data_IF_623207554814
#
_entry.id   IF_623207554814
#
_cell.length_a   1.000
_cell.length_b   1.000
_cell.length_c   1.000
_cell.angle_alpha   90.00
_cell.angle_beta   90.00
_cell.angle_gamma   90.00
#
_symmetry.space_group_name_H-M   'P 1'
#
loop_
_entity.id
_entity.type
_entity.pdbx_description
1 polymer ?
#
# COMPACT_ATOMS: atom_id res chain seq x y z
N UNK A 1 5.30 -149.35 -58.86
CA UNK A 1 6.76 -148.63 -58.88
C UNK A 1 7.11 -147.40 -57.77
N UNK A 2 8.01 -148.09 -56.21
CA UNK A 2 8.13 -146.96 -55.52
C UNK A 2 8.80 -145.84 -56.39
N UNK A 3 8.57 -144.22 -55.45
CA UNK A 3 9.85 -143.40 -56.05
C UNK A 3 10.98 -143.65 -55.18
N UNK A 4 12.06 -143.36 -56.38
CA UNK A 4 13.11 -143.43 -55.86
C UNK A 4 13.69 -142.54 -54.52
N UNK A 5 14.64 -142.35 -53.70
CA UNK A 5 14.81 -141.93 -52.63
C UNK A 5 15.81 -140.53 -53.02
N UNK A 6 15.95 -140.79 -54.28
CA UNK A 6 16.37 -139.52 -54.69
C UNK A 6 15.43 -138.38 -55.38
N UNK A 7 14.04 -139.02 -56.07
CA UNK A 7 12.86 -138.03 -56.70
C UNK A 7 12.43 -137.58 -55.31
N UNK A 8 11.81 -138.15 -54.31
CA UNK A 8 11.32 -137.60 -53.43
C UNK A 8 12.37 -136.87 -52.50
N UNK A 9 13.51 -136.43 -52.58
CA UNK A 9 14.66 -135.35 -52.24
C UNK A 9 14.04 -134.57 -53.12
N UNK A 10 14.25 -134.44 -54.24
CA UNK A 10 14.24 -133.00 -54.72
C UNK A 10 12.49 -132.50 -55.11
N UNK A 11 11.65 -133.71 -54.79
CA UNK A 11 10.17 -132.78 -54.76
C UNK A 11 9.91 -132.52 -52.92
N UNK A 12 11.10 -132.33 -51.98
CA UNK A 12 10.77 -132.13 -51.17
C UNK A 12 11.79 -131.34 -50.46
N UNK A 13 12.56 -130.86 -51.44
CA UNK A 13 13.79 -129.60 -51.79
C UNK A 13 12.47 -128.58 -52.13
N UNK A 14 11.81 -128.92 -53.43
CA UNK A 14 11.19 -127.64 -53.70
C UNK A 14 10.42 -127.41 -53.00
N UNK A 15 9.65 -128.37 -52.29
CA UNK A 15 8.41 -127.86 -51.46
C UNK A 15 8.70 -127.25 -50.29
N UNK A 16 10.16 -127.47 -49.55
CA UNK A 16 10.73 -126.69 -48.55
C UNK A 16 11.30 -125.32 -48.85
N UNK A 17 11.53 -125.38 -50.53
CA UNK A 17 12.32 -123.86 -51.00
C UNK A 17 10.73 -122.59 -51.65
N UNK A 18 9.84 -123.78 -51.99
CA UNK A 18 7.90 -122.96 -51.68
C UNK A 18 7.97 -122.37 -50.79
N UNK A 19 7.72 -122.96 -49.38
CA UNK A 19 7.67 -122.44 -48.49
C UNK A 19 8.48 -121.46 -47.18
N UNK A 20 9.68 -121.04 -48.05
CA UNK A 20 10.81 -120.02 -47.73
C UNK A 20 11.57 -120.90 -46.85
N UNK A 21 11.97 -121.74 -46.66
CA UNK A 21 12.87 -123.01 -45.76
C UNK A 21 13.72 -123.68 -46.52
N UNK A 22 14.91 -122.91 -45.89
CA UNK A 22 16.22 -123.53 -46.85
C UNK A 22 16.27 -124.70 -46.68
N UNK A 23 15.92 -125.59 -48.33
CA UNK A 23 16.61 -127.65 -48.13
C UNK A 23 17.77 -127.75 -47.50
N UNK A 24 17.83 -128.19 -46.44
CA UNK A 24 19.28 -128.76 -45.37
C UNK A 24 18.57 -130.43 -45.72
N UNK A 25 19.62 -131.31 -45.53
CA UNK A 25 20.00 -132.65 -45.18
C UNK A 25 18.99 -133.26 -43.97
N UNK A 26 18.83 -132.22 -42.32
CA UNK A 26 17.81 -132.26 -41.82
C UNK A 26 16.51 -132.22 -42.20
N UNK A 27 16.23 -131.09 -42.68
CA UNK A 27 14.68 -131.13 -42.54
C UNK A 27 14.18 -131.43 -43.98
N UNK A 28 15.19 -131.99 -45.28
CA UNK A 28 14.90 -132.87 -46.19
C UNK A 28 14.66 -134.28 -45.45
N UNK A 29 15.29 -135.10 -44.10
CA UNK A 29 15.29 -136.09 -43.72
C UNK A 29 13.82 -135.74 -43.05
N UNK A 30 13.96 -134.83 -42.18
CA UNK A 30 12.62 -134.77 -41.38
C UNK A 30 11.42 -135.03 -42.11
N UNK A 31 11.29 -134.24 -43.21
CA UNK A 31 9.89 -134.75 -44.48
C UNK A 31 9.74 -135.48 -44.91
N UNK A 32 10.82 -136.50 -45.33
CA UNK A 32 10.73 -137.81 -45.73
C UNK A 32 11.13 -138.88 -45.19
N UNK A 33 11.12 -138.93 -44.21
CA UNK A 33 11.36 -140.39 -43.25
C UNK A 33 12.52 -141.19 -43.63
N UNK A 34 12.80 -140.80 -44.31
CA UNK A 34 13.40 -142.42 -45.33
C UNK A 34 14.61 -142.17 -46.38
N UNK A 35 15.71 -142.97 -45.89
CA UNK A 35 17.04 -142.82 -47.34
C UNK A 35 18.51 -142.55 -46.05
N UNK A 36 18.98 -142.80 -46.37
CA UNK A 36 20.78 -142.86 -45.77
C UNK A 36 20.88 -141.07 -45.82
N UNK A 37 21.63 -140.52 -44.65
CA UNK A 37 22.50 -139.13 -44.51
C UNK A 37 23.00 -138.88 -45.53
N UNK A 38 23.78 -139.74 -46.33
CA UNK A 38 24.53 -139.78 -47.48
C UNK A 38 24.44 -139.60 -48.59
N UNK A 39 22.63 -140.26 -48.78
CA UNK A 39 22.38 -140.44 -50.00
C UNK A 39 21.50 -139.49 -50.03
N UNK A 40 20.76 -138.55 -49.04
CA UNK A 40 20.00 -137.26 -49.08
C UNK A 40 21.06 -136.34 -49.62
N UNK A 41 22.08 -136.44 -48.82
CA UNK A 41 23.19 -135.11 -48.95
C UNK A 41 23.48 -134.94 -50.58
N UNK A 42 23.96 -136.30 -51.12
CA UNK A 42 24.24 -135.97 -52.65
C UNK A 42 22.79 -135.81 -53.45
N UNK A 43 21.95 -136.73 -53.32
CA UNK A 43 20.70 -135.74 -54.12
C UNK A 43 20.22 -134.24 -53.79
N UNK A 44 20.45 -133.94 -52.75
CA UNK A 44 20.20 -132.21 -52.02
C UNK A 44 21.66 -131.96 -53.11
N UNK A 45 22.67 -132.27 -52.96
CA UNK A 45 23.78 -131.45 -53.89
C UNK A 45 23.56 -131.28 -55.48
N UNK A 46 23.02 -132.68 -56.07
CA UNK A 46 22.82 -132.34 -57.02
C UNK A 46 21.40 -131.49 -57.54
N UNK A 47 20.16 -131.72 -56.40
CA UNK A 47 19.62 -130.65 -56.96
C UNK A 47 19.74 -128.82 -56.20
N UNK A 48 20.62 -128.43 -55.59
CA UNK A 48 21.27 -127.15 -55.92
C UNK A 48 22.14 -126.92 -56.90
N UNK A 49 22.88 -127.76 -57.51
CA UNK A 49 23.53 -127.18 -58.92
C UNK A 49 22.63 -126.97 -59.59
N UNK A 50 21.22 -127.48 -60.07
CA UNK A 50 20.14 -127.64 -60.97
C UNK A 50 19.08 -126.54 -60.81
N UNK A 51 19.23 -125.88 -59.29
CA UNK A 51 18.48 -124.83 -59.08
C UNK A 51 18.64 -123.45 -59.65
N UNK A 52 19.74 -122.92 -60.03
CA UNK A 52 20.52 -121.98 -60.71
C UNK A 52 19.69 -122.03 -62.29
N UNK A 53 19.89 -122.99 -62.43
CA UNK A 53 19.18 -123.08 -64.17
C UNK A 53 17.64 -122.90 -64.18
N UNK A 54 16.76 -122.85 -62.98
CA UNK A 54 15.49 -123.34 -63.33
C UNK A 54 15.45 -121.84 -62.25
N UNK A 55 15.68 -121.18 -61.57
CA UNK A 55 15.01 -119.83 -61.00
C UNK A 55 15.18 -118.83 -61.92
N UNK A 56 16.70 -118.62 -62.69
CA UNK A 56 16.67 -117.99 -63.81
C UNK A 56 16.39 -118.73 -64.92
N UNK A 57 15.26 -118.97 -65.52
CA UNK A 57 14.97 -119.50 -67.21
C UNK A 57 15.83 -117.76 -68.03
N UNK A 58 16.86 -118.10 -68.34
CA UNK A 58 17.64 -117.01 -69.85
C UNK A 58 16.93 -117.29 -70.53
N UNK A 59 15.78 -116.16 -70.08
CA UNK A 59 14.94 -115.70 -71.42
C UNK A 59 14.77 -114.26 -71.49
N UNK A 60 15.31 -113.47 -72.76
CA UNK A 60 15.64 -111.77 -72.73
C UNK A 60 13.52 -111.72 -72.87
N UNK A 61 12.69 -112.42 -72.37
CA UNK A 61 11.23 -112.22 -72.95
C UNK A 61 10.44 -111.33 -71.86
N UNK A 62 11.39 -110.38 -71.09
CA UNK A 62 10.56 -109.62 -70.20
C UNK A 62 11.00 -107.60 -70.70
N UNK A 63 10.31 -108.00 -71.96
CA UNK A 63 9.96 -106.85 -72.48
C UNK A 63 8.09 -106.33 -72.60
N UNK A 64 8.42 -105.43 -71.36
CA UNK A 64 6.52 -104.96 -71.67
C UNK A 64 6.97 -104.96 -72.77
N UNK A 65 5.26 -104.93 -73.11
CA UNK A 65 4.04 -104.90 -74.21
C UNK A 65 4.39 -103.01 -73.99
N UNK A 66 4.43 -102.52 -75.30
CA UNK A 66 4.90 -101.22 -76.34
C UNK A 66 3.73 -100.52 -75.78
N UNK A 67 2.66 -100.92 -75.72
CA UNK A 67 1.38 -99.86 -75.38
C UNK A 67 1.62 -99.34 -73.69
N UNK A 68 2.09 -100.50 -73.03
CA UNK A 68 2.25 -100.26 -71.75
C UNK A 68 3.31 -99.02 -71.65
N UNK A 69 4.44 -99.26 -71.62
CA UNK A 69 5.63 -98.48 -72.23
C UNK A 69 5.17 -96.83 -71.99
N UNK A 70 4.61 -97.17 -73.26
CA UNK A 70 4.08 -95.31 -74.08
C UNK A 70 2.87 -95.06 -73.01
N UNK A 71 2.03 -95.43 -72.47
CA UNK A 71 1.30 -95.16 -71.44
C UNK A 71 2.24 -94.98 -70.23
N UNK A 72 2.52 -95.31 -69.23
CA UNK A 72 3.82 -95.04 -68.36
C UNK A 72 4.59 -94.35 -68.96
N UNK A 73 4.54 -94.08 -69.59
CA UNK A 73 5.69 -92.25 -70.35
C UNK A 73 4.56 -90.97 -69.90
N UNK A 74 3.13 -91.13 -70.99
CA UNK A 74 2.18 -90.03 -70.81
C UNK A 74 1.82 -89.99 -69.47
N UNK A 75 1.69 -90.79 -68.72
CA UNK A 75 1.27 -90.29 -67.37
C UNK A 75 2.14 -89.77 -66.58
N UNK A 76 3.37 -90.01 -66.97
CA UNK A 76 4.46 -89.66 -65.88
C UNK A 76 4.96 -87.89 -66.59
N UNK A 77 4.65 -87.77 -68.00
CA UNK A 77 4.38 -86.37 -68.37
C UNK A 77 3.80 -85.79 -67.93
N UNK A 78 2.57 -85.95 -67.96
CA UNK A 78 1.32 -85.51 -67.53
C UNK A 78 1.28 -85.09 -66.12
N UNK A 79 2.17 -85.50 -65.26
CA UNK A 79 2.33 -85.99 -63.74
C UNK A 79 3.52 -84.58 -63.66
N UNK A 80 5.01 -84.96 -64.57
CA UNK A 80 5.78 -83.94 -64.25
C UNK A 80 5.36 -82.52 -64.58
N UNK A 81 4.42 -82.38 -65.96
CA UNK A 81 3.66 -81.05 -66.46
C UNK A 81 2.84 -80.46 -65.02
N UNK A 82 1.76 -81.28 -64.47
CA UNK A 82 0.85 -80.81 -63.51
C UNK A 82 1.62 -80.53 -62.48
N UNK A 83 2.62 -80.92 -62.09
CA UNK A 83 3.55 -80.83 -61.23
C UNK A 83 4.51 -79.37 -60.88
N UNK A 84 4.84 -79.38 -62.30
CA UNK A 84 5.77 -78.02 -62.71
C UNK A 84 4.28 -76.59 -62.74
N UNK A 85 2.92 -77.23 -63.20
CA UNK A 85 1.90 -76.10 -63.38
C UNK A 85 1.64 -75.82 -62.40
N UNK A 86 1.69 -76.53 -60.97
CA UNK A 86 1.84 -76.33 -59.67
C UNK A 86 2.42 -75.39 -58.84
N UNK A 87 4.11 -75.87 -59.04
CA UNK A 87 4.84 -75.23 -58.79
C UNK A 87 4.80 -73.59 -58.96
N UNK A 88 4.67 -73.17 -60.31
CA UNK A 88 4.60 -72.26 -61.03
C UNK A 88 3.34 -71.20 -60.20
N UNK A 89 2.21 -72.24 -59.81
CA UNK A 89 0.83 -71.71 -59.45
C UNK A 89 1.88 -70.74 -58.20
N UNK A 90 2.35 -72.05 -57.45
CA UNK A 90 2.52 -71.52 -56.14
C UNK A 90 3.32 -70.66 -55.79
N UNK A 91 4.80 -70.51 -56.59
CA UNK A 91 5.73 -69.58 -56.87
C UNK A 91 5.05 -67.64 -56.76
N UNK A 92 3.95 -67.97 -57.79
CA UNK A 92 3.05 -66.68 -58.39
C UNK A 92 2.37 -65.97 -56.92
N UNK A 93 1.56 -67.23 -55.94
CA UNK A 93 0.91 -66.89 -55.41
C UNK A 93 1.51 -66.09 -53.97
N UNK A 94 2.65 -66.70 -53.44
CA UNK A 94 3.96 -66.48 -52.56
C UNK A 94 4.68 -65.40 -53.01
N UNK A 95 4.62 -65.10 -53.97
CA UNK A 95 5.23 -63.42 -54.90
C UNK A 95 4.23 -62.03 -54.02
N UNK A 96 3.17 -63.16 -54.84
CA UNK A 96 2.05 -61.94 -54.67
C UNK A 96 1.21 -61.42 -53.02
N UNK A 97 1.65 -62.93 -52.39
CA UNK A 97 1.50 -62.89 -50.72
C UNK A 97 2.55 -62.12 -49.79
N UNK A 98 3.99 -62.61 -50.37
CA UNK A 98 5.21 -61.45 -49.93
C UNK A 98 4.45 -59.73 -50.41
N UNK A 99 4.40 -59.68 -51.88
CA UNK A 99 4.68 -58.03 -52.02
C UNK A 99 3.11 -57.33 -50.89
N UNK A 100 1.98 -58.34 -51.11
CA UNK A 100 1.17 -57.80 -50.01
C UNK A 100 1.67 -57.37 -49.07
N UNK A 101 2.13 -58.31 -48.10
CA UNK A 101 2.64 -58.26 -47.00
C UNK A 101 3.76 -56.93 -46.62
N UNK A 102 4.73 -56.96 -47.54
CA UNK A 102 5.51 -55.89 -47.88
C UNK A 102 5.09 -54.43 -48.31
N UNK A 103 3.85 -54.20 -48.67
CA UNK A 103 2.87 -52.90 -48.85
C UNK A 103 2.00 -52.71 -47.46
N UNK A 104 1.93 -53.94 -47.29
CA UNK A 104 0.89 -53.63 -45.74
C UNK A 104 1.61 -52.84 -44.87
N UNK A 105 3.17 -54.01 -44.65
CA UNK A 105 4.39 -53.32 -43.84
C UNK A 105 4.59 -51.61 -44.00
N UNK A 106 5.11 -51.51 -45.36
CA UNK A 106 5.31 -50.22 -45.73
C UNK A 106 4.49 -49.04 -45.05
N UNK A 107 3.02 -49.43 -45.54
CA UNK A 107 1.78 -48.20 -45.02
C UNK A 107 2.08 -48.12 -43.69
N UNK A 108 2.14 -49.36 -42.76
CA UNK A 108 1.94 -49.41 -41.50
C UNK A 108 3.17 -48.18 -41.07
N UNK A 109 4.36 -48.90 -41.21
CA UNK A 109 5.80 -47.65 -41.13
C UNK A 109 5.03 -46.08 -41.16
N UNK A 110 4.58 -46.37 -42.73
CA UNK A 110 4.70 -44.51 -43.32
C UNK A 110 3.28 -44.07 -41.99
N UNK A 111 2.26 -44.70 -41.67
CA UNK A 111 1.53 -44.02 -40.58
C UNK A 111 2.12 -44.00 -39.66
N UNK A 112 2.78 -45.01 -39.08
CA UNK A 112 3.87 -44.87 -37.63
C UNK A 112 4.41 -43.96 -37.46
N UNK A 113 4.91 -43.32 -38.65
CA UNK A 113 5.72 -42.43 -38.89
C UNK A 113 5.30 -41.43 -38.92
N UNK A 114 4.34 -40.84 -39.36
CA UNK A 114 3.15 -39.66 -39.48
C UNK A 114 2.84 -39.44 -37.94
N UNK A 115 2.32 -40.49 -37.45
CA UNK A 115 2.27 -40.50 -35.75
C UNK A 115 2.94 -39.80 -35.01
N UNK A 116 3.91 -40.24 -35.47
CA UNK A 116 5.36 -39.68 -34.31
C UNK A 116 5.51 -38.42 -34.47
N UNK A 117 5.78 -38.04 -36.26
CA UNK A 117 5.59 -36.54 -36.31
C UNK A 117 4.41 -35.97 -35.76
N UNK A 118 3.44 -35.96 -35.68
CA UNK A 118 1.98 -35.17 -35.22
C UNK A 118 2.30 -35.07 -33.51
N UNK A 119 2.86 -36.41 -32.51
CA UNK A 119 2.97 -36.52 -31.41
C UNK A 119 4.16 -35.65 -31.39
N UNK A 120 5.55 -35.40 -32.03
CA UNK A 120 6.58 -34.42 -31.84
C UNK A 120 6.13 -33.07 -31.49
N UNK A 121 5.13 -32.76 -32.99
CA UNK A 121 4.52 -31.47 -32.91
C UNK A 121 3.48 -30.96 -31.99
N UNK A 122 3.30 -31.90 -31.02
CA UNK A 122 1.80 -31.57 -30.18
C UNK A 122 2.79 -31.23 -29.29
N UNK A 123 4.13 -31.84 -28.83
CA UNK A 123 4.66 -32.20 -27.43
C UNK A 123 5.50 -31.06 -27.51
N UNK A 124 6.24 -30.52 -29.14
CA UNK A 124 6.73 -28.87 -29.00
C UNK A 124 5.71 -27.67 -28.58
N UNK A 125 4.84 -27.85 -29.62
CA UNK A 125 3.33 -26.92 -29.07
C UNK A 125 3.42 -26.80 -27.33
N UNK A 126 3.42 -27.94 -26.61
CA UNK A 126 3.08 -28.63 -25.12
C UNK A 126 4.19 -27.57 -24.45
N UNK A 127 5.96 -27.72 -25.20
CA UNK A 127 6.77 -27.10 -24.30
C UNK A 127 6.71 -25.47 -24.80
N UNK A 128 6.19 -25.00 -25.76
CA UNK A 128 6.09 -23.62 -26.02
C UNK A 128 5.49 -23.01 -25.22
N UNK A 129 3.87 -24.00 -24.90
CA UNK A 129 3.21 -23.17 -23.98
C UNK A 129 3.92 -23.48 -22.54
N UNK A 130 4.08 -24.47 -22.18
CA UNK A 130 4.60 -24.26 -20.61
C UNK A 130 5.68 -23.45 -20.48
N UNK A 131 6.53 -22.71 -21.50
CA UNK A 131 7.59 -21.81 -21.14
C UNK A 131 7.09 -20.46 -21.45
N UNK A 132 5.92 -19.99 -22.03
CA UNK A 132 4.82 -18.92 -21.93
C UNK A 132 4.39 -18.76 -20.97
N UNK A 133 4.01 -20.04 -20.02
CA UNK A 133 3.25 -19.95 -19.09
C UNK A 133 4.33 -19.41 -17.69
N UNK A 134 5.33 -20.47 -17.76
CA UNK A 134 6.61 -19.33 -16.80
C UNK A 134 6.74 -18.46 -16.88
N UNK A 135 7.41 -17.36 -18.12
CA UNK A 135 7.29 -16.34 -18.36
C UNK A 135 6.12 -15.56 -17.92
N UNK A 136 4.80 -15.95 -17.89
CA UNK A 136 3.94 -14.87 -17.87
C UNK A 136 3.61 -15.04 -16.13
N UNK A 137 4.26 -16.55 -15.75
CA UNK A 137 4.80 -16.27 -13.72
C UNK A 137 5.29 -15.72 -13.55
N UNK A 138 6.51 -15.15 -13.86
CA UNK A 138 7.51 -14.83 -13.71
C UNK A 138 7.26 -13.24 -13.74
N UNK A 139 6.64 -13.48 -15.00
CA UNK A 139 6.36 -11.66 -14.91
C UNK A 139 5.64 -11.00 -13.99
N UNK A 140 4.43 -11.77 -14.12
CA UNK A 140 3.50 -11.24 -12.42
C UNK A 140 4.02 -11.89 -11.14
N UNK A 141 4.79 -12.66 -11.03
CA UNK A 141 5.50 -12.27 -9.67
C UNK A 141 6.55 -11.26 -9.38
N UNK A 142 7.05 -10.40 -10.55
CA UNK A 142 8.01 -9.71 -10.64
C UNK A 142 6.96 -8.27 -10.55
N UNK A 143 6.24 -7.98 -10.97
CA UNK A 143 4.60 -7.10 -10.78
C UNK A 143 3.99 -6.81 -9.48
N UNK A 144 3.65 -7.69 -8.71
CA UNK A 144 3.59 -8.11 -7.24
C UNK A 144 4.64 -7.96 -6.36
N UNK A 145 5.54 -8.22 -6.84
CA UNK A 145 6.64 -7.86 -5.51
C UNK A 145 6.74 -6.07 -5.92
N UNK A 146 7.13 -5.67 -7.11
CA UNK A 146 6.99 -4.27 -6.88
C UNK A 146 5.61 -3.39 -6.43
N UNK A 147 4.78 -3.82 -6.00
CA UNK A 147 3.68 -3.50 -5.96
C UNK A 147 3.48 -3.86 -4.34
N UNK A 148 3.85 -4.41 -3.89
CA UNK A 148 4.35 -4.83 -2.34
C UNK A 148 5.36 -3.83 -1.84
N UNK A 149 5.96 -3.76 -2.84
CA UNK A 149 7.24 -2.34 -2.65
C UNK A 149 6.62 -0.97 -2.49
N UNK A 150 5.85 -0.94 -3.33
CA UNK A 150 5.19 0.15 -3.39
C UNK A 150 3.65 0.82 -2.43
N UNK A 151 3.06 -0.51 -1.92
CA UNK A 151 2.52 -0.54 -0.97
C UNK A 151 3.34 -0.12 0.41
N UNK A 152 4.42 -0.67 0.72
CA UNK A 152 5.03 -0.51 1.91
C UNK A 152 5.45 1.07 1.61
N UNK A 153 5.95 1.47 0.78
CA UNK A 153 6.65 2.78 0.54
C UNK A 153 4.99 3.47 1.13
N UNK A 154 4.34 3.77 0.13
CA UNK A 154 3.07 4.53 0.97
C UNK A 154 2.13 4.23 2.14
N UNK A 155 2.14 3.34 2.99
CA UNK A 155 1.64 2.71 3.96
C UNK A 155 3.30 3.25 5.15
N UNK A 156 4.64 3.96 4.71
CA UNK A 156 5.76 4.19 5.57
C UNK A 156 5.35 5.79 5.15
N UNK A 157 4.66 6.56 3.99
CA UNK A 157 4.75 7.71 3.51
C UNK A 157 3.19 8.31 4.57
N UNK A 158 2.44 7.32 4.60
CA UNK A 158 1.07 7.60 5.27
C UNK A 158 1.47 7.71 6.98
N UNK A 159 2.37 6.66 7.52
CA UNK A 159 2.56 6.40 8.47
C UNK A 159 3.29 8.09 8.91
N UNK A 160 4.08 8.56 8.29
CA UNK A 160 5.22 9.83 8.00
C UNK A 160 3.98 11.00 8.69
N UNK A 161 3.28 10.93 7.63
CA UNK A 161 2.00 12.12 7.68
C UNK A 161 1.14 12.30 8.65
N UNK A 162 1.07 10.95 9.12
CA UNK A 162 0.18 10.71 10.55
C UNK A 162 1.06 11.78 11.81
N UNK A 163 2.64 11.23 11.75
CA UNK A 163 3.21 11.51 12.94
C UNK A 163 3.44 13.12 13.03
N UNK A 164 3.40 13.66 11.82
CA UNK A 164 3.44 14.89 11.18
C UNK A 164 2.23 15.57 11.68
N UNK A 165 0.89 15.17 11.07
CA UNK A 165 -0.40 15.72 11.90
C UNK A 165 -0.46 15.35 13.06
N UNK A 166 -0.15 14.84 13.93
CA UNK A 166 -0.29 14.40 15.50
C UNK A 166 0.85 15.54 15.81
N UNK A 167 2.23 15.85 15.33
CA UNK A 167 3.09 16.95 15.87
C UNK A 167 2.75 18.03 16.15
N UNK A 168 1.90 18.53 14.78
CA UNK A 168 0.67 19.97 14.39
C UNK A 168 -0.17 19.80 15.26
N UNK A 169 -0.69 19.09 15.65
CA UNK A 169 -1.90 19.30 16.38
C UNK A 169 -1.78 19.42 18.19
N UNK A 170 -0.54 19.27 18.65
CA UNK A 170 0.41 19.37 19.80
C UNK A 170 0.95 20.71 19.56
N UNK A 171 1.69 21.48 18.75
CA UNK A 171 1.35 22.70 18.50
C UNK A 171 0.78 23.97 18.60
N UNK A 172 -0.54 23.18 17.85
CA UNK A 172 -1.96 24.18 18.01
C UNK A 172 -2.36 23.90 19.14
N UNK A 173 -2.57 22.88 19.79
CA UNK A 173 -3.32 23.01 21.34
C UNK A 173 -2.16 23.61 21.96
N UNK A 174 -1.03 23.93 22.15
CA UNK A 174 -0.45 24.45 22.80
C UNK A 174 -0.43 25.93 22.37
N UNK A 175 -0.92 26.21 21.11
CA UNK A 175 -1.10 28.15 21.02
C UNK A 175 -2.76 28.54 21.18
N UNK A 176 -3.03 27.68 21.39
CA UNK A 176 -4.74 27.86 21.84
C UNK A 176 -4.60 27.92 23.62
N UNK A 177 -3.95 27.26 24.36
CA UNK A 177 -3.52 27.16 25.61
C UNK A 177 -3.02 28.32 26.00
N UNK A 178 -2.09 29.20 24.98
CA UNK A 178 -1.35 30.39 25.23
C UNK A 178 -2.20 31.44 24.79
N UNK A 179 -3.26 31.27 23.40
CA UNK A 179 -4.29 32.56 23.59
C UNK A 179 -5.20 32.55 24.71
N UNK A 180 -5.93 31.47 25.00
CA UNK A 180 -6.69 31.58 26.58
C UNK A 180 -5.60 32.29 27.51
N UNK A 181 -4.69 31.88 28.31
CA UNK A 181 -3.84 32.62 29.21
C UNK A 181 -4.02 34.10 28.94
N UNK A 182 -3.47 34.33 27.56
CA UNK A 182 -3.26 36.09 27.13
C UNK A 182 -4.38 36.56 27.36
N UNK A 183 -6.05 35.80 26.62
CA UNK A 183 -7.13 36.32 26.68
C UNK A 183 -7.39 36.57 28.58
N UNK A 184 -7.02 35.62 29.34
CA UNK A 184 -7.22 35.71 30.52
C UNK A 184 -6.69 36.96 31.21
N UNK A 185 -5.68 37.25 31.02
CA UNK A 185 -4.59 38.39 31.70
C UNK A 185 -4.99 39.66 31.15
N UNK A 186 -5.46 39.60 29.70
CA UNK A 186 -5.89 40.98 29.25
C UNK A 186 -7.56 41.25 29.70
N UNK A 187 -8.33 40.34 30.23
CA UNK A 187 -9.20 40.42 31.12
C UNK A 187 -9.38 41.16 32.53
N UNK A 188 -8.24 40.37 32.98
CA UNK A 188 -8.14 40.79 34.32
C UNK A 188 -7.23 42.50 34.25
N UNK A 189 -6.51 42.56 33.56
CA UNK A 189 -5.19 43.83 33.66
C UNK A 189 -6.80 44.90 32.79
N UNK A 190 -7.67 44.35 31.99
CA UNK A 190 -8.57 44.92 32.20
C UNK A 190 -9.66 45.66 32.87
N UNK A 191 -10.52 44.68 34.58
CA UNK A 191 -10.66 44.36 35.14
C UNK A 191 -9.73 45.00 36.00
N UNK A 192 -8.62 45.21 36.63
CA UNK A 192 -7.61 46.27 37.10
C UNK A 192 -7.72 47.76 36.88
N UNK A 193 -7.86 48.00 35.38
CA UNK A 193 -7.71 49.67 35.43
C UNK A 193 -9.40 49.97 35.31
N UNK A 194 -10.23 48.92 35.26
CA UNK A 194 -11.63 49.40 35.52
C UNK A 194 -11.83 49.78 36.75
N UNK A 195 -11.38 49.01 37.66
CA UNK A 195 -11.29 49.13 39.28
C UNK A 195 -10.72 50.64 39.64
N UNK A 196 -9.26 50.74 38.81
CA UNK A 196 -8.49 51.60 39.49
C UNK A 196 -9.25 52.96 38.89
N UNK A 197 -9.91 53.41 37.86
CA UNK A 197 -10.74 54.06 37.04
C UNK A 197 -11.71 54.29 37.76
N UNK A 198 -12.37 53.35 38.46
CA UNK A 198 -13.75 53.51 39.76
C UNK A 198 -12.77 54.65 40.88
N UNK A 199 -12.08 53.91 41.23
CA UNK A 199 -11.07 54.76 42.42
C UNK A 199 -10.78 55.96 42.28
N UNK A 200 -10.29 56.19 40.81
CA UNK A 200 -9.99 58.04 40.63
C UNK A 200 -10.91 58.74 40.29
N UNK A 201 -12.24 58.05 39.92
CA UNK A 201 -13.78 59.03 40.11
C UNK A 201 -14.33 59.18 41.20
N UNK A 202 -13.81 58.02 41.94
CA UNK A 202 -14.72 57.69 43.35
C UNK A 202 -14.07 59.15 44.15
N UNK A 203 -12.66 59.30 44.19
CA UNK A 203 -11.85 60.22 44.67
C UNK A 203 -11.85 61.91 44.20
N UNK A 204 -12.28 61.40 43.01
CA UNK A 204 -12.32 62.83 42.25
C UNK A 204 -13.78 63.62 42.43
N UNK A 205 -14.72 63.33 42.79
CA UNK A 205 -16.25 63.55 43.08
C UNK A 205 -15.40 63.96 44.89
N UNK A 206 -14.83 63.01 45.58
CA UNK A 206 -14.36 63.32 47.09
C UNK A 206 -14.14 65.11 46.83
N UNK A 207 -13.27 65.06 46.28
CA UNK A 207 -12.21 66.60 46.14
C UNK A 207 -13.65 67.24 45.16
N UNK A 208 -14.28 67.21 44.47
CA UNK A 208 -15.06 67.89 43.54
C UNK A 208 -16.16 68.28 45.26
N UNK A 209 -16.63 67.69 45.87
CA UNK A 209 -17.30 67.57 47.01
C UNK A 209 -16.59 68.33 48.26
N UNK A 210 -15.48 68.44 48.24
CA UNK A 210 -14.71 68.63 49.61
C UNK A 210 -14.31 70.08 48.71
N UNK A 211 -13.95 70.19 47.72
CA UNK A 211 -14.00 72.32 46.95
C UNK A 211 -15.14 72.80 47.12
N UNK A 212 -16.23 72.30 46.69
CA UNK A 212 -17.57 72.91 46.44
C UNK A 212 -18.14 73.27 48.01
N UNK A 213 -17.50 72.62 49.19
CA UNK A 213 -17.86 72.68 50.74
C UNK A 213 -16.75 73.78 50.55
N UNK A 214 -15.88 74.16 50.38
CA UNK A 214 -14.98 74.96 50.52
C UNK A 214 -15.12 76.40 49.83
N UNK A 215 -16.03 76.09 48.89
CA UNK A 215 -16.11 77.19 48.03
C UNK A 215 -17.68 78.32 48.68
N UNK A 216 -18.87 76.99 49.67
CA UNK A 216 -19.92 78.10 50.31
C UNK A 216 -19.18 78.23 51.17
N UNK A 217 -18.33 77.69 52.00
CA UNK A 217 -17.46 78.16 53.30
C UNK A 217 -17.01 79.53 52.90
N UNK A 218 -16.04 79.60 51.85
CA UNK A 218 -15.52 80.85 51.80
C UNK A 218 -16.86 81.91 50.87
N UNK A 219 -18.18 81.77 50.74
CA UNK A 219 -18.98 82.81 50.37
C UNK A 219 -19.56 83.40 51.61
N UNK A 220 -19.99 82.26 52.56
CA UNK A 220 -19.99 82.28 53.84
C UNK A 220 -19.24 83.03 54.70
N UNK A 221 -17.81 82.89 55.01
CA UNK A 221 -17.14 83.88 55.33
C UNK A 221 -17.10 85.19 54.23
N UNK A 222 -17.10 85.38 53.11
CA UNK A 222 -17.23 86.89 52.39
C UNK A 222 -18.56 87.59 52.67
N UNK A 223 -20.17 86.94 53.25
CA UNK A 223 -21.19 87.47 53.68
C UNK A 223 -20.77 88.14 54.99
N UNK A 224 -20.10 86.90 55.50
CA UNK A 224 -19.99 87.83 57.17
C UNK A 224 -18.54 88.50 57.31
N UNK A 225 -17.88 88.89 56.06
CA UNK A 225 -16.65 90.13 56.63
C UNK A 225 -17.83 91.41 55.63
N UNK A 226 -18.29 90.74 54.78
CA UNK A 226 -19.34 92.08 54.30
C UNK A 226 -20.05 93.07 55.70
N UNK A 227 -20.63 91.47 56.35
CA UNK A 227 -21.26 92.08 57.13
C UNK A 227 -20.86 92.76 58.14
N UNK A 228 -19.73 92.55 58.75
CA UNK A 228 -18.09 93.43 59.09
C UNK A 228 -18.24 94.62 58.63
N UNK A 229 -17.93 94.76 57.48
CA UNK A 229 -17.67 95.63 56.90
C UNK A 229 -19.08 96.80 56.87
N UNK A 230 -20.14 96.36 56.68
CA UNK A 230 -21.05 97.08 56.88
C UNK A 230 -21.41 97.76 57.94
N UNK A 231 -21.04 97.01 59.44
CA UNK A 231 -20.83 97.68 60.76
C UNK A 231 -19.54 98.35 61.15
N UNK A 232 -18.49 98.01 60.21
CA UNK A 232 -17.03 98.89 60.44
C UNK A 232 -17.59 100.38 59.83
N UNK A 233 -18.53 100.35 58.41
CA UNK A 233 -19.29 101.66 57.86
C UNK A 233 -20.13 102.18 58.90
N UNK A 234 -20.79 101.41 59.33
CA UNK A 234 -21.62 101.98 60.40
C UNK A 234 -20.86 102.96 61.54
N UNK A 235 -20.12 102.27 62.21
CA UNK A 235 -18.99 102.36 63.51
C UNK A 235 -18.24 103.75 63.19
N UNK A 236 -18.11 103.74 61.75
CA UNK A 236 -16.95 105.16 61.09
C UNK A 236 -18.34 106.20 60.70
N UNK A 237 -19.68 105.96 60.44
CA UNK A 237 -20.34 106.52 60.11
C UNK A 237 -20.53 107.63 61.74
N UNK A 238 -21.02 106.80 62.64
CA UNK A 238 -20.94 107.17 64.15
C UNK A 238 -19.95 108.11 64.67
N UNK A 239 -18.69 107.65 64.10
CA UNK A 239 -17.61 108.20 64.59
C UNK A 239 -17.47 109.44 63.63
N UNK A 240 -17.57 109.96 62.41
CA UNK A 240 -17.85 110.95 61.45
C UNK A 240 -18.98 112.16 62.17
N UNK A 241 -20.29 111.29 62.43
CA UNK A 241 -21.37 111.88 62.92
C UNK A 241 -20.54 112.54 64.25
N UNK A 242 -19.89 112.58 65.51
CA UNK A 242 -19.36 112.44 66.63
C UNK A 242 -18.25 113.50 65.99
N UNK A 243 -17.14 113.72 65.17
CA UNK A 243 -16.34 114.34 64.93
C UNK A 243 -16.68 115.51 64.32
N UNK A 244 -18.03 115.49 63.33
CA UNK A 244 -18.67 116.63 62.88
C UNK A 244 -19.43 117.27 64.21
N UNK A 245 -19.97 116.55 65.03
CA UNK A 245 -20.64 117.48 66.22
C UNK A 245 -19.68 118.15 66.79
N UNK A 246 -18.21 117.63 66.76
CA UNK A 246 -17.12 118.23 67.62
C UNK A 246 -16.23 119.33 66.89
N UNK A 247 -16.48 119.32 65.57
CA UNK A 247 -16.19 120.38 64.82
C UNK A 247 -17.43 121.37 64.95
N UNK A 248 -18.44 121.31 64.96
CA UNK A 248 -19.39 122.36 65.05
C UNK A 248 -19.38 122.85 66.26
N UNK A 249 -18.98 122.05 67.81
CA UNK A 249 -18.61 122.41 68.78
C UNK A 249 -17.46 123.60 68.86
N UNK A 250 -16.63 123.20 68.16
CA UNK A 250 -15.18 124.09 67.93
C UNK A 250 -15.64 124.98 66.76
N UNK A 251 -16.66 125.32 66.57
CA UNK A 251 -16.66 126.44 65.73
C UNK A 251 -17.74 127.23 66.41
N UNK A 252 -18.50 126.83 67.27
CA UNK A 252 -19.34 127.56 68.11
C UNK A 252 -18.42 128.03 69.53
N UNK A 253 -17.04 127.30 69.81
CA UNK A 253 -16.26 127.83 70.66
C UNK A 253 -15.42 129.22 70.00
N UNK A 254 -14.79 129.27 68.64
CA UNK A 254 -14.29 129.84 67.87
C UNK A 254 -14.98 131.30 67.22
N UNK A 255 -16.27 131.21 67.03
CA UNK A 255 -17.32 132.21 67.00
C UNK A 255 -17.85 133.02 68.72
N UNK A 256 -17.68 132.81 69.56
CA UNK A 256 -17.40 133.00 70.94
C UNK A 256 -16.12 133.85 71.33
N UNK A 257 -14.69 133.23 70.95
CA UNK A 257 -14.22 133.81 70.97
C UNK A 257 -13.98 135.01 70.23
N UNK A 258 -14.03 135.22 68.90
CA UNK A 258 -14.25 136.20 68.28
C UNK A 258 -15.24 137.17 68.73
N UNK A 259 -15.97 136.96 69.27
CA UNK A 259 -16.72 138.19 69.85
C UNK A 259 -15.97 138.84 70.93
N UNK A 260 -15.46 138.15 71.75
CA UNK A 260 -14.46 138.69 72.96
C UNK A 260 -13.14 139.29 72.25
N UNK A 261 -12.92 139.16 71.13
CA UNK A 261 -11.38 140.10 70.53
C UNK A 261 -11.99 141.48 70.28
N UNK A 262 -13.34 141.14 69.77
CA UNK A 262 -14.29 142.08 69.19
C UNK A 262 -14.69 143.50 70.55
N UNK A 263 -14.83 143.00 71.50
CA UNK A 263 -15.14 143.59 72.41
C UNK A 263 -14.22 144.41 73.22
N UNK A 264 -12.68 143.38 73.09
CA UNK A 264 -11.58 143.95 73.53
C UNK A 264 -11.15 145.30 73.01
N UNK A 265 -11.30 144.82 71.42
CA UNK A 265 -10.80 146.18 70.05
C UNK A 265 -11.42 147.39 70.45
N UNK A 266 -12.82 147.46 70.45
CA UNK A 266 -13.31 149.11 70.32
C UNK A 266 -13.11 149.04 72.21
N UNK A 267 -12.92 148.77 73.26
CA UNK A 267 -12.57 149.52 74.28
C UNK A 267 -10.92 150.37 74.06
N UNK A 268 -10.20 149.35 73.92
CA UNK A 268 -8.77 149.83 73.42
C UNK A 268 -8.71 151.41 72.41
N UNK A 269 -9.64 150.92 71.57
CA UNK A 269 -9.93 152.41 70.70
C UNK A 269 -10.32 153.62 71.29
N UNK A 270 -11.27 153.53 72.64
CA UNK A 270 -11.97 154.84 73.19
C UNK A 270 -11.04 155.09 74.14
N UNK A 271 -10.13 154.77 74.40
CA UNK A 271 -8.78 154.72 75.93
C UNK A 271 -7.89 155.67 75.19
N UNK A 272 -7.71 155.31 73.92
CA UNK A 272 -6.61 156.19 73.15
C UNK A 272 -6.90 157.48 72.42
N UNK A 273 -8.27 157.91 72.24
CA UNK A 273 -8.66 158.84 72.21
C UNK A 273 -8.91 160.16 72.94
N UNK A 274 -9.05 159.55 74.24
CA UNK A 274 -8.61 159.78 75.53
C UNK A 274 -7.70 160.62 76.30
N UNK A 275 -6.41 159.76 76.02
CA UNK A 275 -5.35 160.07 76.26
C UNK A 275 -4.32 161.00 75.00
N UNK A 276 -4.78 161.33 73.71
CA UNK A 276 -4.48 161.74 73.04
C UNK A 276 -5.41 163.44 73.35
N UNK A 277 -6.36 163.55 73.60
CA UNK A 277 -7.36 164.40 74.06
C UNK A 277 -6.58 165.38 75.49
N UNK A 278 -5.67 164.75 76.15
CA UNK A 278 -5.53 164.92 77.60
C UNK A 278 -3.95 165.04 76.92
N UNK A 279 -3.19 165.20 75.99
CA UNK A 279 -1.73 165.18 75.65
C UNK A 279 -2.00 166.73 75.40
N UNK A 280 -2.85 166.77 74.30
CA UNK A 280 -3.29 167.71 73.51
C UNK A 280 -3.47 169.71 74.97
N UNK A 281 -3.91 168.96 75.66
CA UNK A 281 -4.12 169.92 76.55
C UNK A 281 -3.42 170.34 77.60
N UNK A 282 -2.41 168.97 78.11
CA UNK A 282 -0.77 169.22 78.77
C UNK A 282 0.39 170.34 77.70
N UNK A 283 0.03 170.02 76.27
CA UNK A 283 0.71 171.23 75.48
C UNK A 283 0.39 172.68 75.12
N UNK A 284 -1.02 172.64 75.90
CA UNK A 284 -1.48 173.91 75.49
C UNK A 284 -1.08 174.55 76.76
N UNK A 285 -1.15 173.76 77.83
CA UNK A 285 -0.88 174.46 79.08
C UNK A 285 0.93 174.68 79.29
N UNK A 286 1.46 174.22 78.66
CA UNK A 286 3.07 174.37 78.57
C UNK A 286 3.40 175.26 77.37
N UNK A 287 2.70 175.85 76.33
CA UNK A 287 2.90 176.67 75.81
C UNK A 287 2.30 178.28 76.48
N UNK A 288 1.50 178.16 77.46
CA UNK A 288 1.32 179.22 78.83
C UNK A 288 1.93 179.52 79.47
N UNK A 289 3.07 178.69 79.84
CA UNK A 289 3.95 178.73 80.99
C UNK A 289 5.59 179.28 80.46
N UNK A 290 6.01 178.75 78.88
CA UNK A 290 7.25 179.91 78.60
C UNK A 290 6.81 181.00 77.88
N UNK A 291 6.03 181.98 78.15
CA UNK A 291 5.41 183.48 78.28
C UNK A 291 5.59 183.83 79.61
N UNK A 292 6.16 183.63 80.73
CA UNK A 292 6.10 184.86 81.89
C UNK A 292 8.05 184.41 81.64
N UNK A 293 9.03 184.48 80.62
CA UNK A 293 10.32 185.09 81.67
C UNK A 293 10.84 186.15 80.18
#
# INVERSE_FOLDING_TARGET
>A
MGKSTYDLVFETADELLKEGIRPSQQNVRARTGKGSATTIHKALNDWWQGLSARIYPTDDSNELPEFLTSAVADIWNQAQQRAQHQLLEQQKNLKQEAEVERKAMDAAKTEAREKIEQLVVKLDRAYQTIEQLQNNLEQSRKENLELERSLIKESALLAEHQREIKSQEKVICKMELQLIEQDSAILEQSRTNANNSSYIIDNKENIENSSASLVCENENLKSAISKLDTKLAEREALLSSSQDELLDAKRRYYRLESGLESDAALKEASFQEEINAKNREIERLLALVADKR
#
